data_IF_878163569691
#
_entry.id   IF_878163569691
#
_cell.length_a   1.000
_cell.length_b   1.000
_cell.length_c   1.000
_cell.angle_alpha   90.00
_cell.angle_beta   90.00
_cell.angle_gamma   90.00
#
_symmetry.space_group_name_H-M   'P 1'
#
loop_
_entity.id
_entity.type
_entity.pdbx_description
1 polymer ?
#
# COMPACT_ATOMS: atom_id res chain seq x y z
N UNK A 1 12.65 -31.41 23.27
CA UNK A 1 11.90 -30.36 23.76
C UNK A 1 12.78 -28.90 23.72
N UNK A 2 11.81 -28.10 22.84
CA UNK A 2 12.69 -26.37 22.69
C UNK A 2 11.65 -26.09 21.42
N UNK A 3 10.28 -26.13 21.51
CA UNK A 3 9.31 -25.42 20.29
C UNK A 3 10.08 -23.86 20.82
N UNK A 4 10.61 -23.38 20.03
CA UNK A 4 11.43 -22.10 20.25
C UNK A 4 9.80 -21.14 19.66
N UNK A 5 9.04 -20.42 20.80
CA UNK A 5 8.23 -19.33 20.86
C UNK A 5 8.00 -19.07 18.89
N UNK A 6 6.73 -19.84 18.78
CA UNK A 6 6.28 -19.21 16.80
C UNK A 6 5.95 -17.51 17.58
N UNK A 7 6.30 -16.88 17.25
CA UNK A 7 6.30 -15.31 17.53
C UNK A 7 5.11 -14.90 16.32
N UNK A 8 4.12 -15.54 16.51
CA UNK A 8 2.66 -15.07 15.52
C UNK A 8 2.15 -14.07 15.67
N UNK A 9 2.40 -13.02 14.88
CA UNK A 9 2.01 -11.65 14.72
C UNK A 9 0.45 -11.14 14.71
N UNK A 10 -0.25 -11.04 15.76
CA UNK A 10 -1.76 -10.93 15.97
C UNK A 10 -2.19 -9.74 15.11
N UNK A 11 -3.71 -9.78 14.45
CA UNK A 11 -4.01 -8.79 13.87
C UNK A 11 -3.98 -7.48 14.58
N UNK A 12 -4.07 -7.54 15.84
CA UNK A 12 -3.73 -5.94 16.64
C UNK A 12 -2.66 -5.93 16.55
N UNK A 13 -1.59 -6.55 16.65
CA UNK A 13 -0.04 -6.53 16.68
C UNK A 13 0.47 -5.81 15.36
N UNK A 14 -0.19 -6.04 14.03
CA UNK A 14 -0.34 -5.83 12.87
C UNK A 14 -1.51 -4.29 12.46
N UNK A 15 -2.03 -4.63 13.00
CA UNK A 15 -2.92 -2.83 13.20
C UNK A 15 -2.18 -1.61 13.68
N UNK A 16 -1.33 -2.06 15.12
CA UNK A 16 -0.78 -1.07 15.61
C UNK A 16 0.93 -1.10 14.85
N UNK A 17 1.36 -1.92 14.07
CA UNK A 17 2.56 -1.47 13.34
C UNK A 17 1.68 -0.87 12.30
N UNK A 18 1.45 -1.15 11.53
CA UNK A 18 0.73 0.04 10.01
C UNK A 18 0.64 0.95 10.65
N UNK A 19 0.08 1.56 12.08
CA UNK A 19 -0.79 3.24 12.55
C UNK A 19 0.76 3.59 12.55
N UNK A 20 1.63 2.85 13.90
CA UNK A 20 3.13 3.53 14.27
C UNK A 20 3.44 4.24 12.21
N UNK A 21 3.47 3.34 11.52
CA UNK A 21 4.87 3.05 10.40
C UNK A 21 3.99 4.68 9.80
N UNK A 22 2.94 4.96 9.73
CA UNK A 22 2.24 5.88 8.72
C UNK A 22 2.25 7.12 9.55
N UNK A 23 2.62 7.07 10.81
CA UNK A 23 2.95 8.45 12.16
C UNK A 23 3.92 9.20 12.16
N UNK A 24 5.12 8.41 11.70
CA UNK A 24 6.77 8.13 11.82
C UNK A 24 7.02 8.03 10.58
N UNK A 25 6.97 9.38 10.14
CA UNK A 25 7.60 8.91 7.94
C UNK A 25 9.23 9.31 8.23
N UNK A 26 9.91 10.09 9.19
CA UNK A 26 11.21 10.53 9.73
C UNK A 26 12.13 8.99 10.15
N UNK A 27 11.51 7.93 11.02
CA UNK A 27 12.09 7.28 11.53
C UNK A 27 11.88 5.96 10.59
N UNK A 28 10.88 5.79 9.98
CA UNK A 28 10.67 4.49 9.00
C UNK A 28 12.13 3.34 9.08
N UNK A 29 12.05 2.41 9.73
CA UNK A 29 12.58 1.06 9.57
C UNK A 29 12.62 1.00 8.47
N UNK A 30 13.53 1.18 7.46
CA UNK A 30 13.22 0.71 5.65
C UNK A 30 14.64 -0.66 5.72
N UNK A 31 14.74 -1.37 7.04
CA UNK A 31 15.56 -2.46 6.73
C UNK A 31 14.92 -3.98 6.38
N UNK A 32 15.42 -4.96 5.90
CA UNK A 32 14.59 -6.00 4.88
C UNK A 32 13.68 -6.74 6.00
N UNK A 33 13.81 -6.59 7.12
CA UNK A 33 13.39 -7.28 8.13
C UNK A 33 12.24 -6.51 8.57
N UNK A 34 12.26 -5.29 8.92
CA UNK A 34 11.09 -4.77 8.70
C UNK A 34 9.83 -4.51 7.35
N UNK A 35 11.08 -4.01 6.58
CA UNK A 35 9.76 -4.17 5.38
C UNK A 35 9.28 -6.17 5.58
N UNK A 36 9.69 -6.79 5.28
CA UNK A 36 9.37 -8.03 5.37
C UNK A 36 7.78 -7.81 6.72
N UNK A 37 7.78 -7.26 7.69
CA UNK A 37 7.05 -7.50 8.66
C UNK A 37 6.21 -6.64 7.95
N UNK A 38 6.58 -5.54 7.63
CA UNK A 38 5.61 -4.54 7.37
C UNK A 38 4.76 -4.93 6.06
N UNK A 39 4.85 -6.01 4.76
CA UNK A 39 4.45 -6.48 3.86
C UNK A 39 3.56 -7.57 4.41
N UNK A 40 4.12 -8.40 5.81
CA UNK A 40 2.88 -9.62 6.22
C UNK A 40 2.19 -8.52 6.87
N UNK A 41 2.14 -7.47 8.00
CA UNK A 41 1.10 -6.65 8.44
C UNK A 41 -0.01 -6.31 7.28
N UNK A 42 0.39 -5.52 6.68
CA UNK A 42 -0.54 -4.94 5.51
C UNK A 42 -1.47 -6.30 5.29
N UNK A 43 -0.60 -7.31 4.59
CA UNK A 43 -1.17 -8.23 3.61
C UNK A 43 -2.23 -9.06 5.09
N UNK A 44 -2.40 -9.43 5.99
CA UNK A 44 -2.82 -9.56 7.01
C UNK A 44 -4.36 -9.02 7.73
N UNK A 45 -4.27 -7.82 8.07
CA UNK A 45 -5.25 -6.15 8.19
C UNK A 45 -6.27 -6.59 6.67
N UNK A 46 -5.46 -6.64 5.52
CA UNK A 46 -6.58 -6.35 4.75
C UNK A 46 -7.02 -7.87 3.71
N UNK A 47 -6.45 -8.72 4.16
CA UNK A 47 -7.44 -10.16 3.81
C UNK A 47 -8.75 -10.43 4.81
N UNK A 48 -8.79 -9.32 6.11
CA UNK A 48 -10.16 -9.09 6.71
C UNK A 48 -10.72 -8.13 6.64
N UNK A 49 -9.90 -7.88 6.02
CA UNK A 49 -11.45 -6.43 5.34
C UNK A 49 -12.37 -6.04 4.26
N UNK A 50 -13.07 -5.82 3.92
CA UNK A 50 -14.20 -6.02 2.84
C UNK A 50 -13.87 -6.00 1.66
N UNK A 51 -12.81 -4.65 1.60
CA UNK A 51 -12.64 -3.70 0.65
C UNK A 51 -11.95 -2.80 0.62
N UNK A 52 -10.85 -2.25 -0.46
CA UNK A 52 -9.73 -1.00 -0.26
C UNK A 52 -9.86 -0.38 -1.32
N UNK A 53 -9.58 0.97 -0.68
CA UNK A 53 -8.97 2.07 -1.81
C UNK A 53 -7.64 2.24 -1.82
N UNK A 54 -6.73 2.75 -2.57
CA UNK A 54 -5.05 2.72 -2.60
C UNK A 54 -5.49 4.49 -3.00
N UNK A 55 -4.19 5.14 -2.19
CA UNK A 55 -3.79 6.45 -2.62
C UNK A 55 -2.41 6.00 -2.83
N UNK A 56 -1.64 7.01 -4.03
CA UNK A 56 -0.58 6.81 -4.36
C UNK A 56 -0.30 8.35 -4.82
N UNK A 57 1.09 8.42 -3.82
CA UNK A 57 1.40 10.19 -4.04
C UNK A 57 2.86 9.86 -4.76
N UNK A 58 2.95 9.99 -6.13
CA UNK A 58 4.49 9.88 -6.81
C UNK A 58 5.25 10.74 -7.75
N UNK A 59 6.25 10.70 -7.84
CA UNK A 59 7.03 11.47 -8.26
C UNK A 59 6.78 12.14 -10.20
N UNK A 60 5.89 10.83 -10.74
CA UNK A 60 5.50 10.64 -11.91
C UNK A 60 4.56 9.87 -12.15
N UNK A 61 3.65 9.35 -13.13
CA UNK A 61 2.65 8.77 -13.38
C UNK A 61 2.90 7.14 -13.90
N UNK A 62 4.12 6.85 -14.02
CA UNK A 62 4.40 5.86 -14.72
C UNK A 62 5.05 5.13 -13.23
N UNK A 63 5.82 6.15 -12.47
CA UNK A 63 6.13 5.02 -10.83
C UNK A 63 5.05 4.76 -10.00
N UNK A 64 3.57 5.77 -9.95
CA UNK A 64 2.69 5.44 -9.50
C UNK A 64 1.80 4.72 -9.72
N UNK A 65 1.73 4.47 -11.18
CA UNK A 65 0.94 3.14 -11.71
C UNK A 65 1.73 1.55 -11.60
N UNK A 66 3.56 1.64 -11.60
CA UNK A 66 4.06 0.52 -11.51
C UNK A 66 3.88 0.04 -9.68
N UNK A 67 3.70 0.94 -8.88
CA UNK A 67 3.39 1.00 -7.51
C UNK A 67 1.91 0.50 -7.04
N UNK A 68 0.86 1.06 -7.99
CA UNK A 68 0.16 0.71 -7.73
C UNK A 68 -0.50 -0.93 -8.17
N UNK A 69 0.25 -1.27 -9.54
CA UNK A 69 -0.06 -2.56 -9.97
C UNK A 69 0.50 -3.23 -9.07
N UNK A 70 1.84 -3.45 -8.04
CA UNK A 70 2.40 -4.44 -7.28
C UNK A 70 1.55 -4.32 -6.04
N UNK A 71 1.11 -3.34 -5.75
CA UNK A 71 0.02 -3.27 -4.65
C UNK A 71 -1.03 -4.27 -4.84
N UNK A 72 -1.71 -4.02 -5.62
CA UNK A 72 -2.97 -4.59 -6.29
C UNK A 72 -2.75 -5.99 -6.53
N UNK A 73 -1.64 -6.82 -6.85
CA UNK A 73 -1.26 -7.62 -7.24
C UNK A 73 -0.79 -8.39 -5.97
N UNK A 74 -0.80 -7.70 -5.23
CA UNK A 74 -0.54 -8.23 -3.61
C UNK A 74 -1.43 -8.79 -2.84
N UNK A 75 -2.47 -7.55 -2.93
CA UNK A 75 -3.60 -7.73 -2.30
C UNK A 75 -4.50 -8.74 -3.42
N UNK A 76 -4.30 -9.22 -3.84
CA UNK A 76 -5.22 -10.53 -5.21
C UNK A 76 -5.79 -9.85 -6.17
N UNK A 77 -5.77 -8.50 -6.60
CA UNK A 77 -6.71 -8.23 -7.23
C UNK A 77 -5.51 -7.74 -8.87
N UNK A 78 -6.26 -8.49 -9.94
CA UNK A 78 -5.63 -7.80 -11.19
C UNK A 78 -6.76 -6.72 -11.99
N UNK A 79 -5.79 -5.81 -12.66
CA UNK A 79 -6.22 -4.59 -12.68
C UNK A 79 -5.33 -4.70 -14.43
N UNK A 80 -6.29 -4.69 -15.60
CA UNK A 80 -4.69 -4.38 -16.78
C UNK A 80 -5.01 -3.15 -17.15
N UNK A 81 -3.91 -2.36 -16.78
CA UNK A 81 -3.33 -0.65 -17.07
C UNK A 81 -3.43 -1.04 -18.66
N UNK A 82 -3.28 -1.97 -19.47
CA UNK A 82 -3.00 -1.85 -21.37
C UNK A 82 -4.11 -1.51 -21.89
N UNK A 83 -4.85 -1.14 -20.96
CA UNK A 83 -6.58 -0.38 -21.39
C UNK A 83 -6.04 1.22 -21.75
N UNK A 84 -5.72 1.77 -22.60
CA UNK A 84 -5.72 2.70 -23.44
C UNK A 84 -7.05 3.64 -22.44
N UNK A 85 -6.37 4.68 -22.15
CA UNK A 85 -7.17 6.13 -21.90
C UNK A 85 -6.22 7.20 -21.06
N UNK A 86 -4.76 7.31 -20.73
CA UNK A 86 -4.04 8.27 -19.86
C UNK A 86 -2.72 8.09 -20.46
N UNK A 87 -2.03 9.08 -21.71
CA UNK A 87 -1.23 9.72 -21.75
C UNK A 87 -1.67 10.52 -20.73
N UNK A 88 -0.91 11.03 -19.19
CA UNK A 88 -0.85 12.58 -19.22
C UNK A 88 -0.13 13.10 -19.85
N UNK A 89 -0.58 14.74 -20.22
CA UNK A 89 -0.26 15.26 -21.03
C UNK A 89 1.75 15.58 -20.25
N UNK A 90 1.52 15.74 -19.01
CA UNK A 90 3.07 15.52 -18.28
C UNK A 90 3.66 14.44 -17.28
N UNK A 91 4.73 13.81 -18.26
CA UNK A 91 5.21 12.39 -17.61
C UNK A 91 6.26 12.56 -16.29
N UNK A 92 6.47 14.12 -16.00
CA UNK A 92 7.43 14.32 -15.41
C UNK A 92 7.31 15.44 -14.04
N UNK A 93 5.65 14.87 -13.97
CA UNK A 93 5.09 15.91 -12.92
C UNK A 93 4.25 15.17 -11.82
N UNK A 94 4.73 15.52 -10.59
CA UNK A 94 3.98 14.36 -9.57
C UNK A 94 2.69 14.56 -9.33
N UNK A 95 1.83 13.15 -9.48
CA UNK A 95 1.12 12.86 -9.17
C UNK A 95 0.31 12.14 -7.71
N UNK A 96 -1.16 12.44 -7.98
CA UNK A 96 -1.80 11.58 -6.95
C UNK A 96 -2.77 10.62 -7.57
N UNK A 97 -2.84 9.30 -7.10
CA UNK A 97 -3.59 8.40 -7.61
C UNK A 97 -4.57 7.75 -6.84
N UNK A 98 -5.56 7.95 -6.77
CA UNK A 98 -6.50 7.05 -6.13
C UNK A 98 -7.59 5.70 -6.99
N UNK A 99 -7.18 4.96 -6.41
CA UNK A 99 -7.83 3.40 -7.08
C UNK A 99 -8.61 2.96 -6.26
N UNK A 100 -10.49 2.71 -6.61
CA UNK A 100 -11.69 2.22 -5.59
C UNK A 100 -11.20 0.54 -6.27
N UNK A 101 -11.15 -0.64 -5.21
CA UNK A 101 -11.10 -1.88 -5.74
C UNK A 101 -12.42 -2.06 -5.76
N UNK A 102 -13.68 -1.90 -5.40
CA UNK A 102 -14.84 -2.07 -5.41
C UNK A 102 -15.33 -1.91 -6.73
N UNK A 103 -15.18 -0.55 -7.66
CA UNK A 103 -15.35 -0.33 -8.75
C UNK A 103 -14.42 -0.50 -9.84
N UNK A 104 -13.19 -0.85 -9.17
CA UNK A 104 -12.18 -1.50 -10.39
C UNK A 104 -12.00 0.07 -11.28
N UNK A 105 -11.55 0.81 -10.44
CA UNK A 105 -11.17 1.90 -11.54
C UNK A 105 -10.05 3.08 -10.75
N UNK A 106 -9.42 3.69 -11.61
CA UNK A 106 -8.68 5.02 -10.82
C UNK A 106 -9.23 6.55 -11.66
N UNK A 107 -8.56 7.42 -10.76
CA UNK A 107 -8.27 8.17 -11.11
C UNK A 107 -6.77 9.11 -11.03
N UNK A 108 -6.13 10.17 -12.18
CA UNK A 108 -4.72 10.43 -11.30
C UNK A 108 -5.02 12.15 -11.31
N UNK A 109 -4.67 12.59 -10.79
CA UNK A 109 -4.47 14.41 -10.68
C UNK A 109 -2.88 14.69 -10.30
N UNK A 110 -2.54 15.97 -10.83
CA UNK A 110 -1.54 16.69 -10.21
C UNK A 110 -0.85 17.10 -9.12
N UNK A 111 -0.21 16.29 -8.36
CA UNK A 111 -0.15 16.52 -7.11
C UNK A 111 1.24 17.57 -6.53
N UNK A 112 0.81 18.17 -5.46
CA UNK A 112 1.94 19.56 -5.47
C UNK A 112 2.27 19.15 -4.07
N UNK A 113 1.61 18.25 -3.11
CA UNK A 113 1.95 18.09 -1.99
C UNK A 113 3.67 16.60 -1.67
N UNK A 114 3.89 17.26 -0.20
CA UNK A 114 5.45 16.76 -0.24
C UNK A 114 5.52 14.98 -0.03
N UNK A 115 4.44 14.39 0.26
CA UNK A 115 4.66 13.10 0.81
C UNK A 115 5.19 12.04 -0.72
N UNK A 116 5.13 11.00 -0.55
CA UNK A 116 5.34 9.88 -1.41
C UNK A 116 5.04 8.51 -0.47
N UNK A 117 4.41 7.95 -1.51
CA UNK A 117 4.50 6.55 -0.92
C UNK A 117 2.73 6.17 -1.40
N UNK A 118 2.33 5.22 -0.54
CA UNK A 118 0.85 4.45 -0.76
C UNK A 118 0.05 4.80 0.80
N UNK A 119 -1.09 5.12 0.40
CA UNK A 119 -2.27 5.16 1.32
C UNK A 119 -3.06 3.84 0.66
N UNK A 120 -3.48 3.09 2.29
CA UNK A 120 -4.51 1.93 2.08
C UNK A 120 -5.22 1.90 2.85
N UNK A 121 -6.50 2.61 2.28
CA UNK A 121 -7.93 2.67 2.93
C UNK A 121 -8.72 1.34 3.29
N UNK A 122 -8.55 0.77 4.93
CA UNK A 122 -9.17 -0.64 4.63
C UNK A 122 -10.70 -0.30 5.01
N UNK A 123 -11.91 -0.88 4.52
CA UNK A 123 -13.55 -0.80 4.50
C UNK A 123 -14.18 -2.17 4.84
N UNK A 124 -15.24 -2.07 5.27
CA UNK A 124 -15.66 -3.13 5.91
C UNK A 124 -16.27 -3.05 7.50
N UNK A 125 -16.41 -3.67 8.14
CA UNK A 125 -17.59 -4.03 9.66
C UNK A 125 -17.05 -4.18 10.89
N UNK A 126 -15.58 -4.53 10.38
CA UNK A 126 -14.37 -4.50 11.84
C UNK A 126 -13.74 -3.52 11.99
N UNK A 127 -14.20 -2.44 12.97
CA UNK A 127 -13.54 -1.20 13.57
C UNK A 127 -12.36 -1.51 14.30
N UNK A 128 -12.01 -2.14 14.30
CA UNK A 128 -10.55 -2.64 15.02
C UNK A 128 -9.48 -2.64 13.66
N UNK A 129 -10.13 -2.73 12.27
CA UNK A 129 -9.11 -2.99 11.26
C UNK A 129 -9.61 -1.51 9.98
N UNK A 130 -10.66 -1.21 10.19
CA UNK A 130 -11.05 0.09 9.15
C UNK A 130 -10.05 1.38 9.62
N UNK A 131 -9.61 2.07 8.46
CA UNK A 131 -8.97 2.77 8.67
C UNK A 131 -8.17 3.67 7.16
N UNK A 132 -7.15 4.34 7.42
CA UNK A 132 -6.35 5.07 6.36
C UNK A 132 -4.79 4.42 7.00
N UNK A 133 -4.06 3.83 6.59
CA UNK A 133 -2.52 3.26 7.07
C UNK A 133 -1.97 3.63 5.54
N UNK A 134 -0.58 3.99 5.73
CA UNK A 134 1.04 4.53 5.50
C UNK A 134 1.36 6.40 5.55
N UNK A 135 1.74 7.08 4.90
CA UNK A 135 2.41 6.47 3.42
C UNK A 135 3.10 5.13 3.45
N UNK A 136 2.84 3.99 3.24
CA UNK A 136 4.08 2.80 2.70
C UNK A 136 4.76 2.53 1.50
N UNK A 137 5.79 2.33 1.50
CA UNK A 137 7.12 2.59 0.34
C UNK A 137 6.36 2.28 -0.91
N UNK A 138 6.78 3.20 -2.45
CA UNK A 138 6.01 2.86 -3.44
C UNK A 138 6.32 1.52 -4.12
N UNK A 139 7.90 0.78 -3.50
CA UNK A 139 8.12 -0.30 -4.07
C UNK A 139 8.36 -1.24 -2.94
N UNK A 140 7.25 -1.29 -2.15
CA UNK A 140 6.75 -2.20 -1.07
C UNK A 140 6.53 -3.23 -1.57
N UNK A 141 6.07 -3.89 -2.09
CA UNK A 141 5.55 -5.57 -3.05
C UNK A 141 6.90 -5.07 -4.07
N UNK A 142 7.46 -4.63 -4.76
CA UNK A 142 8.78 -4.67 -5.82
C UNK A 142 9.71 -5.89 -5.18
N UNK A 143 9.57 -7.21 -5.94
CA UNK A 143 10.57 -8.54 -5.43
C UNK A 143 12.35 -8.10 -5.35
N UNK A 144 12.37 -8.05 -4.21
CA UNK A 144 13.32 -8.76 -3.66
C UNK A 144 13.32 -10.19 -3.59
N UNK A 145 13.45 -11.05 -5.05
CA UNK A 145 13.43 -12.64 -4.48
C UNK A 145 14.30 -12.97 -3.45
N UNK A 146 13.79 -13.75 -2.66
CA UNK A 146 14.46 -14.35 -1.53
C UNK A 146 14.74 -15.90 -2.25
#
# INVERSE_FOLDING_TARGET
MSESEMNTLTIADAVKLLKIYGCDTENQDNSPTAIKQLRKALLMVAQESEWENLGICADNLVQGLEALQSYLEALGYSYDFSQKDRKPENLEESVYIKFNTRKMNYYADTYTGNSRGVLVAMQGDDEAIIGTYGHFPLNLFNETSD
#
